data_IF_633810840654
#
_entry.id   IF_633810840654
#
_cell.length_a   1.000
_cell.length_b   1.000
_cell.length_c   1.000
_cell.angle_alpha   90.00
_cell.angle_beta   90.00
_cell.angle_gamma   90.00
#
_symmetry.space_group_name_H-M   'P 1'
#
loop_
_entity.id
_entity.type
_entity.pdbx_description
1 polymer ?
#
# COMPACT_ATOMS: atom_id res chain seq x y z
N UNK A 1 3.32 7.36 16.49
CA UNK A 1 2.53 5.73 17.26
C UNK A 1 2.76 4.90 16.22
N UNK A 2 2.41 3.83 16.63
CA UNK A 2 2.51 2.41 15.88
C UNK A 2 1.08 2.02 15.92
N UNK A 3 0.59 1.60 14.59
CA UNK A 3 -0.54 1.31 14.06
C UNK A 3 -0.51 -0.11 13.19
N UNK A 4 -1.30 -0.55 13.65
CA UNK A 4 -0.98 -1.97 12.88
C UNK A 4 -2.51 -1.69 12.20
N UNK A 5 -1.97 -2.58 10.57
CA UNK A 5 -2.51 -2.56 9.47
C UNK A 5 -3.92 -2.64 9.49
N UNK A 6 -4.30 -3.95 10.03
CA UNK A 6 -5.73 -4.83 10.15
C UNK A 6 -7.16 -3.54 10.80
N UNK A 7 -6.09 -2.25 11.54
CA UNK A 7 -6.79 -1.55 11.99
C UNK A 7 -7.10 -0.47 11.16
N UNK A 8 -6.57 0.02 9.99
CA UNK A 8 -6.82 0.84 9.14
C UNK A 8 -7.17 0.29 8.10
N UNK A 9 -7.56 -0.82 7.83
CA UNK A 9 -8.16 -1.68 7.06
C UNK A 9 -9.66 -2.11 7.42
N UNK A 10 -10.02 -1.68 8.68
CA UNK A 10 -11.36 -1.67 9.55
C UNK A 10 -11.89 -0.24 9.40
N UNK A 11 -11.20 0.87 9.79
CA UNK A 11 -11.32 2.17 9.67
C UNK A 11 -10.52 3.14 9.19
N UNK A 12 -9.97 3.66 8.06
CA UNK A 12 -9.13 4.60 7.56
C UNK A 12 -9.17 6.01 8.07
N UNK A 13 -10.05 6.32 8.54
CA UNK A 13 -10.02 7.50 9.25
C UNK A 13 -9.43 8.01 9.88
N UNK A 14 -8.68 7.44 11.14
CA UNK A 14 -8.06 7.07 11.92
C UNK A 14 -6.44 7.56 11.26
N UNK A 15 -6.26 7.69 9.97
CA UNK A 15 -4.87 8.01 9.23
C UNK A 15 -5.46 9.90 9.18
N UNK A 16 -6.24 10.39 9.32
CA UNK A 16 -6.11 11.57 9.02
C UNK A 16 -5.89 12.50 10.33
N UNK A 17 -5.62 11.70 11.79
CA UNK A 17 -5.32 12.31 12.96
C UNK A 17 -3.72 12.65 12.58
N UNK A 18 -2.76 12.02 11.38
CA UNK A 18 -1.79 11.94 11.57
C UNK A 18 -1.13 13.31 10.52
N UNK A 19 -0.57 13.92 10.58
CA UNK A 19 0.29 14.52 9.24
C UNK A 19 1.34 14.12 8.70
N UNK A 20 2.18 12.76 9.23
CA UNK A 20 2.91 12.02 8.13
C UNK A 20 2.87 10.87 8.89
N UNK A 21 3.17 9.72 7.50
CA UNK A 21 3.09 8.02 7.71
C UNK A 21 3.52 8.00 7.55
N UNK A 22 4.51 6.56 7.98
CA UNK A 22 5.73 5.66 7.66
C UNK A 22 4.75 4.12 7.16
N UNK A 23 5.06 4.34 5.95
CA UNK A 23 4.65 2.74 5.72
C UNK A 23 6.24 2.09 5.94
N UNK A 24 6.00 0.87 6.15
CA UNK A 24 7.68 -0.54 5.75
C UNK A 24 7.18 -1.43 5.77
N UNK A 25 8.12 -2.33 5.24
CA UNK A 25 7.87 -3.52 5.34
C UNK A 25 8.17 -4.37 3.90
N UNK A 26 8.32 -5.60 3.89
CA UNK A 26 8.65 -6.54 2.76
C UNK A 26 6.97 -6.50 1.72
N UNK A 27 6.21 -6.58 2.70
CA UNK A 27 4.68 -6.38 2.06
C UNK A 27 4.50 -5.39 0.99
N UNK A 28 5.06 -5.40 -0.40
CA UNK A 28 4.24 -4.32 -1.24
C UNK A 28 2.84 -3.92 -1.65
N UNK A 29 2.38 -4.87 -1.49
CA UNK A 29 1.04 -5.08 -2.09
C UNK A 29 0.33 -4.08 -0.49
N UNK A 30 0.66 -4.49 0.51
CA UNK A 30 0.24 -3.91 1.66
C UNK A 30 0.24 -2.65 1.30
N UNK A 31 1.78 -1.97 1.31
CA UNK A 31 1.86 -0.85 1.18
C UNK A 31 1.56 -0.04 0.03
N UNK A 32 0.83 -0.68 -1.38
CA UNK A 32 0.11 0.20 -2.43
C UNK A 32 -1.05 0.35 -1.32
N UNK A 33 -1.73 -0.75 -1.51
CA UNK A 33 -3.22 -0.78 -0.62
C UNK A 33 -3.21 0.44 0.11
N UNK A 34 -2.27 0.69 1.45
CA UNK A 34 -2.39 1.90 2.59
C UNK A 34 -2.25 3.23 1.67
N UNK A 35 -1.21 3.35 0.97
CA UNK A 35 -0.77 4.45 -0.26
C UNK A 35 -1.91 4.84 -0.91
N UNK A 36 -2.74 3.84 -1.53
CA UNK A 36 -3.80 4.08 -2.45
C UNK A 36 -5.25 4.31 -1.17
N UNK A 37 -5.58 4.08 -0.59
CA UNK A 37 -6.23 4.50 1.07
C UNK A 37 -6.11 5.92 1.24
N UNK A 38 -5.02 5.76 1.70
CA UNK A 38 -4.25 7.63 1.87
C UNK A 38 -4.70 8.62 0.46
N UNK A 39 -4.62 8.35 -0.31
CA UNK A 39 -4.85 9.19 -1.58
C UNK A 39 -6.24 9.12 -1.21
N UNK A 40 -6.93 8.63 -1.31
CA UNK A 40 -8.41 8.08 -1.33
C UNK A 40 -9.63 9.23 0.02
N UNK A 41 -8.52 9.24 0.46
CA UNK A 41 -9.36 9.82 2.29
C UNK A 41 -9.18 10.87 2.01
N UNK A 42 -7.91 11.38 0.97
CA UNK A 42 -7.55 12.69 0.80
C UNK A 42 -7.61 13.49 -1.07
N UNK A 43 -8.70 13.40 -1.43
CA UNK A 43 -9.75 13.84 -2.74
C UNK A 43 -8.99 15.24 -3.12
N UNK A 44 -8.75 15.94 -2.17
CA UNK A 44 -8.60 17.66 -2.56
C UNK A 44 -7.03 17.53 -2.61
N UNK A 45 -6.67 17.02 -2.31
CA UNK A 45 -4.63 16.96 -1.75
C UNK A 45 -3.88 17.03 -3.22
N UNK A 46 -3.38 17.76 -3.36
CA UNK A 46 -2.16 17.56 -4.88
C UNK A 46 -1.47 17.11 -4.32
N UNK A 47 -1.35 15.46 -5.63
CA UNK A 47 -0.37 14.49 -4.89
C UNK A 47 0.77 14.72 -5.54
N UNK A 48 1.83 15.06 -4.93
CA UNK A 48 3.38 15.15 -5.25
C UNK A 48 4.25 13.74 -4.99
N UNK A 49 5.28 13.13 -5.67
CA UNK A 49 5.72 12.02 -6.03
C UNK A 49 7.36 12.29 -5.81
N UNK A 50 8.09 11.91 -5.16
CA UNK A 50 9.69 11.82 -4.97
C UNK A 50 10.41 10.66 -4.77
N UNK A 51 11.48 10.49 -5.70
CA UNK A 51 12.16 9.60 -5.30
C UNK A 51 12.93 9.41 -4.70
N UNK A 52 13.42 8.48 -3.32
CA UNK A 52 14.54 9.10 -2.30
C UNK A 52 16.13 9.79 -3.11
N UNK A 53 16.22 8.56 -4.54
CA UNK A 53 17.18 9.38 -5.09
C UNK A 53 17.48 10.66 -5.96
N UNK A 54 16.24 11.25 -6.32
CA UNK A 54 16.28 12.43 -6.81
C UNK A 54 16.74 13.66 -5.85
N UNK A 55 16.06 13.35 -4.29
CA UNK A 55 16.60 14.17 -3.13
C UNK A 55 18.48 14.15 -2.69
N UNK A 56 18.87 12.94 -3.15
CA UNK A 56 20.26 12.93 -3.12
C UNK A 56 20.98 13.70 -2.56
N UNK A 57 21.44 14.70 -2.14
CA UNK A 57 22.21 15.85 -2.38
C UNK A 57 21.75 17.12 -2.64
N UNK A 58 20.57 17.16 -2.60
CA UNK A 58 19.95 17.74 -2.97
C UNK A 58 18.34 18.44 -1.77
N UNK A 59 18.97 18.64 -0.94
CA UNK A 59 18.00 18.92 0.52
C UNK A 59 17.08 20.07 0.62
N UNK A 60 16.99 21.11 -0.28
CA UNK A 60 16.46 22.31 -0.69
C UNK A 60 15.10 21.97 -1.58
N UNK A 61 15.42 20.80 -2.45
CA UNK A 61 14.22 20.55 -3.36
C UNK A 61 12.61 20.21 -2.99
N UNK A 62 13.08 19.02 -1.68
CA UNK A 62 11.70 18.77 -0.62
C UNK A 62 11.25 20.16 -0.12
N UNK A 63 11.94 20.64 0.54
CA UNK A 63 11.94 22.47 1.34
C UNK A 63 11.16 23.36 -0.06
N UNK A 64 11.57 23.77 -0.54
CA UNK A 64 10.84 24.46 -2.04
C UNK A 64 9.21 23.83 -2.07
N UNK A 65 9.35 22.41 -2.42
CA UNK A 65 8.36 22.14 -2.72
C UNK A 65 7.03 22.21 -1.90
N UNK A 66 7.80 21.98 -0.47
CA UNK A 66 6.82 22.32 0.55
C UNK A 66 5.89 23.85 0.28
N UNK A 67 7.18 24.62 0.12
CA UNK A 67 6.87 26.13 0.52
C UNK A 67 6.11 26.63 -0.54
N UNK A 68 6.15 25.98 -2.02
CA UNK A 68 5.46 26.56 -3.09
C UNK A 68 4.54 26.72 -2.55
N UNK A 69 3.72 27.71 -3.32
CA UNK A 69 2.30 27.67 -3.28
C UNK A 69 1.71 27.09 -4.65
N UNK A 70 0.85 25.78 -4.06
CA UNK A 70 -0.15 25.52 -5.59
C UNK A 70 -1.12 26.21 -5.78
N UNK A 71 -1.13 25.83 -7.55
CA UNK A 71 -2.38 26.69 -8.66
C UNK A 71 -3.46 25.94 -8.18
N UNK A 72 -3.63 24.32 -7.95
CA UNK A 72 -3.86 23.46 -8.15
C UNK A 72 -5.03 23.19 -6.79
N UNK A 73 -4.50 23.45 -5.59
CA UNK A 73 -4.60 23.66 -4.17
C UNK A 73 -3.75 23.37 -3.23
N UNK A 74 -4.77 23.75 -2.08
CA UNK A 74 -4.07 25.02 -1.09
C UNK A 74 -3.40 23.41 -0.26
N UNK A 75 -3.77 22.13 -0.07
CA UNK A 75 -3.62 20.91 0.55
C UNK A 75 -2.18 20.24 -0.49
N UNK A 76 -1.28 19.90 0.32
CA UNK A 76 -0.62 18.41 -0.65
C UNK A 76 -0.05 17.44 0.36
N UNK A 77 0.22 16.49 -0.73
CA UNK A 77 0.13 15.30 -0.04
C UNK A 77 1.70 14.85 -1.07
N UNK A 78 2.62 14.40 -0.07
CA UNK A 78 3.79 14.32 -0.75
C UNK A 78 4.21 12.97 -0.07
N UNK A 79 4.57 11.92 -1.26
CA UNK A 79 4.68 10.60 -1.47
C UNK A 79 6.37 10.59 -1.13
N UNK A 80 6.96 10.11 -0.70
CA UNK A 80 8.64 9.60 -0.31
C UNK A 80 8.75 7.91 -1.07
N UNK A 81 9.20 7.76 -1.95
CA UNK A 81 9.60 6.70 -2.44
C UNK A 81 10.62 5.83 -2.41
N UNK A 82 10.65 4.88 -1.84
CA UNK A 82 12.36 3.97 -1.33
C UNK A 82 13.11 4.64 -0.75
N UNK A 83 12.56 5.16 0.71
CA UNK A 83 13.33 6.11 1.46
C UNK A 83 14.29 4.90 1.94
N UNK A 84 15.29 5.44 2.90
CA UNK A 84 15.99 4.73 3.95
C UNK A 84 16.24 6.13 4.83
N UNK A 85 17.59 5.59 5.91
CA UNK A 85 17.64 6.51 6.44
C UNK A 85 18.54 7.80 5.75
N UNK A 86 18.84 8.03 4.93
CA UNK A 86 19.42 9.13 4.12
C UNK A 86 18.45 10.10 4.10
N UNK A 87 17.21 9.94 4.07
CA UNK A 87 16.31 10.85 4.16
C UNK A 87 16.36 11.69 5.62
N UNK A 88 16.53 11.13 6.77
CA UNK A 88 16.53 11.20 8.35
C UNK A 88 16.58 12.79 8.50
N UNK A 89 17.57 13.62 8.11
CA UNK A 89 17.84 15.11 8.45
C UNK A 89 17.05 15.97 7.68
N UNK A 90 16.15 15.67 6.51
CA UNK A 90 15.37 16.37 5.72
C UNK A 90 14.26 16.50 6.08
N UNK A 91 13.50 14.79 7.04
CA UNK A 91 12.35 14.95 7.52
C UNK A 91 12.54 15.63 8.47
N UNK A 92 13.53 15.82 9.82
CA UNK A 92 13.64 16.43 11.10
C UNK A 92 13.41 17.90 10.73
N UNK A 93 13.85 18.52 9.76
CA UNK A 93 14.25 19.56 9.39
C UNK A 93 12.44 20.09 9.03
N UNK A 94 12.00 19.14 8.63
CA UNK A 94 10.44 19.73 7.96
C UNK A 94 9.44 19.52 8.79
N UNK A 95 9.80 18.68 9.63
CA UNK A 95 8.71 18.17 11.37
C UNK A 95 9.06 19.34 12.36
N UNK A 96 10.29 20.31 12.37
CA UNK A 96 10.88 21.01 13.42
C UNK A 96 9.72 21.72 13.35
N UNK A 97 8.77 22.21 12.53
CA UNK A 97 7.96 23.04 12.98
C UNK A 97 6.42 22.64 11.68
N UNK A 98 5.49 22.89 12.60
CA UNK A 98 4.13 22.40 12.05
C UNK A 98 3.88 23.64 10.96
N UNK A 99 3.85 22.29 9.77
CA UNK A 99 3.54 22.84 8.46
C UNK A 99 1.61 22.39 8.29
N UNK A 100 1.22 23.54 7.96
CA UNK A 100 -0.38 22.98 7.64
C UNK A 100 -0.59 22.82 6.34
N UNK A 101 -1.72 22.71 6.06
CA UNK A 101 -2.05 21.96 4.73
C UNK A 101 -0.88 20.89 4.01
N UNK A 102 -0.31 19.90 4.84
CA UNK A 102 0.99 19.36 4.71
C UNK A 102 0.69 18.12 5.02
N UNK A 103 0.18 16.84 4.14
CA UNK A 103 0.54 15.55 4.19
C UNK A 103 1.91 14.84 3.58
N UNK A 104 2.67 13.76 4.75
CA UNK A 104 3.64 13.50 4.00
C UNK A 104 3.55 11.78 4.31
N UNK A 105 3.50 11.18 3.20
CA UNK A 105 3.94 9.55 3.12
C UNK A 105 5.15 9.18 2.84
N UNK A 106 5.57 8.18 3.74
CA UNK A 106 7.23 7.73 3.69
C UNK A 106 7.02 6.49 3.41
N UNK A 107 7.07 5.95 2.12
CA UNK A 107 7.45 4.44 1.94
C UNK A 107 9.05 3.93 2.19
N UNK A 108 9.05 2.65 2.63
CA UNK A 108 10.64 2.40 2.83
C UNK A 108 10.27 0.71 2.75
N UNK A 109 11.40 0.39 2.26
CA UNK A 109 11.87 -1.24 2.82
C UNK A 109 12.09 -1.78 4.23
N UNK A 110 11.95 -2.83 4.87
CA UNK A 110 12.28 -3.61 6.07
C UNK A 110 13.49 -2.42 6.57
N UNK A 111 12.70 -1.78 7.98
CA UNK A 111 13.20 -1.11 8.74
C UNK A 111 13.77 -1.71 9.85
N UNK A 112 14.91 -2.06 10.24
CA UNK A 112 15.30 -2.63 11.86
C UNK A 112 15.01 -1.23 12.51
N UNK A 113 15.30 -1.86 13.91
CA UNK A 113 14.89 -1.60 14.97
C UNK A 113 15.89 0.11 15.44
N UNK A 114 17.39 0.01 14.34
CA UNK A 114 18.16 0.98 14.72
C UNK A 114 18.05 2.13 13.76
N UNK A 115 16.84 1.93 13.24
CA UNK A 115 16.41 2.80 12.01
C UNK A 115 16.14 4.09 12.58
N UNK A 116 16.72 5.63 11.93
CA UNK A 116 16.61 6.70 12.56
C UNK A 116 15.18 7.09 12.26
N UNK A 117 14.72 6.43 11.13
CA UNK A 117 13.44 7.30 10.36
C UNK A 117 12.16 6.52 11.15
N UNK A 118 12.81 5.27 11.42
CA UNK A 118 11.46 4.14 12.56
C UNK A 118 11.66 5.01 13.51
N UNK A 119 12.49 4.92 14.33
CA UNK A 119 12.70 5.62 15.93
C UNK A 119 11.92 6.91 15.93
N UNK A 120 12.32 7.87 15.03
CA UNK A 120 11.44 9.24 15.18
C UNK A 120 9.63 9.15 15.38
N UNK A 121 9.56 8.06 14.13
CA UNK A 121 8.08 7.86 14.13
C UNK A 121 7.15 7.09 14.83
N UNK A 122 7.96 6.17 15.42
CA UNK A 122 7.71 5.58 17.22
C UNK A 122 7.83 6.29 18.01
N UNK A 123 8.30 7.44 18.33
CA UNK A 123 8.24 7.90 19.56
C UNK A 123 7.76 9.77 19.06
N UNK A 124 7.30 10.08 18.19
CA UNK A 124 6.25 11.39 18.22
C UNK A 124 4.87 10.50 18.10
N UNK A 125 4.19 11.44 18.58
CA UNK A 125 2.30 11.25 19.08
C UNK A 125 1.92 11.61 17.76
N UNK A 126 2.27 12.48 17.01
CA UNK A 126 1.96 13.09 15.79
C UNK A 126 1.86 12.72 14.29
N UNK A 127 3.17 11.97 14.62
CA UNK A 127 3.42 10.89 13.38
C UNK A 127 3.00 9.20 13.48
N UNK A 128 2.50 8.79 12.62
CA UNK A 128 1.76 7.29 12.43
C UNK A 128 2.98 6.35 11.70
N UNK A 129 3.46 5.07 12.17
CA UNK A 129 3.92 4.14 11.91
C UNK A 129 3.48 2.78 11.53
N UNK A 130 3.58 2.15 10.21
CA UNK A 130 2.59 0.84 9.95
C UNK A 130 3.87 0.12 9.56
N UNK A 131 3.73 -0.76 10.35
CA UNK A 131 4.86 -1.99 9.48
C UNK A 131 3.95 -3.12 8.93
N UNK A 132 4.45 -3.29 7.23
CA UNK A 132 3.84 -3.96 5.97
C UNK A 132 4.52 -5.27 6.09
N UNK A 133 4.33 -6.27 6.90
CA UNK A 133 4.72 -7.35 7.62
C UNK A 133 4.18 -8.54 6.51
N UNK A 134 4.89 -9.27 6.08
CA UNK A 134 4.60 -10.45 5.02
C UNK A 134 2.71 -11.08 5.59
N UNK A 135 1.73 -11.23 4.62
CA UNK A 135 0.37 -11.65 5.08
C UNK A 135 0.54 -13.15 5.69
N UNK A 136 -0.29 -13.63 6.51
CA UNK A 136 -0.87 -14.82 6.56
C UNK A 136 -2.06 -15.18 6.18
N UNK A 137 -2.31 -16.43 6.15
CA UNK A 137 -3.86 -16.65 5.47
C UNK A 137 -5.28 -16.06 6.33
N UNK A 138 -4.76 -15.97 7.38
CA UNK A 138 -6.15 -15.19 8.25
C UNK A 138 -6.17 -13.90 7.44
N UNK A 139 -5.08 -12.90 7.20
CA UNK A 139 -4.74 -11.59 7.15
C UNK A 139 -5.37 -11.88 5.54
N UNK A 140 -5.05 -12.50 4.32
CA UNK A 140 -5.09 -12.64 3.13
C UNK A 140 -6.72 -13.28 2.88
N UNK A 141 -7.20 -13.67 3.70
CA UNK A 141 -8.57 -14.22 3.56
C UNK A 141 -9.89 -13.37 4.60
N UNK A 142 -8.95 -12.67 5.42
CA UNK A 142 -10.07 -11.07 5.70
C UNK A 142 -10.03 -10.31 4.38
N UNK A 143 -8.51 -9.98 3.72
CA UNK A 143 -8.63 -8.82 2.48
C UNK A 143 -9.48 -9.64 1.80
N UNK A 144 -9.58 -10.62 0.95
CA UNK A 144 -10.30 -11.23 -0.03
C UNK A 144 -11.81 -11.34 0.59
N UNK A 145 -12.17 -11.52 1.44
CA UNK A 145 -13.49 -11.43 1.98
C UNK A 145 -14.16 -10.29 2.05
N UNK A 146 -13.38 -9.29 2.30
CA UNK A 146 -13.62 -7.78 2.39
C UNK A 146 -14.07 -7.36 0.79
N UNK A 147 -12.93 -7.60 0.12
CA UNK A 147 -13.11 -7.11 -1.05
C UNK A 147 -14.42 -7.43 -2.47
N UNK A 148 -14.63 -9.11 -1.93
CA UNK A 148 -15.77 -9.67 -2.63
C UNK A 148 -16.82 -9.39 -1.67
N UNK A 149 -17.03 -8.91 -0.51
CA UNK A 149 -18.56 -8.71 0.37
C UNK A 149 -19.43 -8.38 -0.37
N UNK A 150 -19.78 -7.36 -1.42
CA UNK A 150 -21.01 -7.68 -2.26
C UNK A 150 -21.05 -8.18 -3.44
N UNK A 151 -19.75 -8.90 -4.26
CA UNK A 151 -20.31 -9.52 -4.84
C UNK A 151 -20.63 -10.75 -4.76
N UNK A 152 -22.05 -11.06 -5.90
CA UNK A 152 -22.91 -12.33 -5.82
C UNK A 152 -22.46 -13.67 -6.20
N UNK A 153 -22.19 -14.47 -5.32
CA UNK A 153 -21.84 -15.72 -5.75
C UNK A 153 -20.70 -16.51 -4.82
N UNK A 154 -20.07 -15.00 -4.13
CA UNK A 154 -18.40 -15.06 -3.48
C UNK A 154 -18.93 -16.22 -2.51
N UNK A 155 -17.92 -16.84 -1.85
CA UNK A 155 -17.89 -18.11 -0.78
C UNK A 155 -15.85 -18.70 -0.79
N UNK A 156 -16.54 -19.10 0.59
CA UNK A 156 -14.87 -19.56 1.23
C UNK A 156 -14.18 -20.30 -0.11
N UNK A 157 -14.40 -21.23 -0.67
CA UNK A 157 -14.12 -22.06 -1.95
C UNK A 157 -12.90 -20.88 -2.51
N UNK A 158 -13.97 -19.76 -3.06
CA UNK A 158 -13.72 -18.55 -4.14
C UNK A 158 -12.45 -18.03 -3.56
N UNK A 159 -12.67 -17.84 -2.22
CA UNK A 159 -11.79 -17.14 -1.47
C UNK A 159 -9.99 -17.93 -1.27
N UNK A 160 -10.75 -19.40 -0.62
CA UNK A 160 -9.54 -20.11 -0.78
C UNK A 160 -8.42 -20.42 -2.39
N UNK A 161 -9.50 -20.72 -3.24
CA UNK A 161 -8.78 -20.66 -4.59
C UNK A 161 -7.82 -19.36 -5.21
N UNK A 162 -8.38 -18.12 -4.98
CA UNK A 162 -8.03 -16.85 -5.05
C UNK A 162 -6.12 -17.06 -4.36
N UNK A 163 -6.77 -17.31 -3.11
CA UNK A 163 -4.73 -16.98 -1.86
C UNK A 163 -4.43 -18.17 -2.75
N UNK A 164 -4.75 -19.34 -2.81
CA UNK A 164 -3.76 -20.57 -3.55
C UNK A 164 -3.16 -20.44 -4.76
N UNK A 165 -3.78 -20.01 -6.09
CA UNK A 165 -3.20 -19.24 -6.86
C UNK A 165 -2.31 -18.46 -7.04
N UNK A 166 -2.45 -17.62 -6.38
CA UNK A 166 -1.61 -16.12 -5.88
C UNK A 166 -0.52 -16.37 -5.25
N UNK A 167 -0.34 -17.78 -4.56
CA UNK A 167 1.14 -18.11 -3.83
C UNK A 167 1.02 -17.06 -2.37
N UNK A 168 -0.28 -16.98 -2.05
CA UNK A 168 -0.17 -15.94 -0.53
C UNK A 168 0.47 -14.41 -1.37
N UNK A 169 1.15 -14.04 -2.31
CA UNK A 169 1.18 -12.71 -2.75
C UNK A 169 0.22 -12.19 -2.65
N UNK A 170 -0.03 -10.42 -2.24
CA UNK A 170 -0.82 -10.03 -1.93
C UNK A 170 -1.36 -8.65 -2.92
N UNK A 171 -0.23 -8.66 -3.64
CA UNK A 171 -0.10 -7.90 -5.12
C UNK A 171 -0.76 -8.41 -6.56
N UNK A 172 -0.41 -9.70 -6.28
CA UNK A 172 -1.52 -10.81 -7.23
C UNK A 172 -2.70 -11.04 -7.04
N UNK A 173 -2.92 -10.95 -5.68
CA UNK A 173 -4.44 -11.51 -4.82
C UNK A 173 -4.91 -9.87 -5.60
N UNK A 174 -4.94 -8.54 -5.84
CA UNK A 174 -5.13 -7.64 -5.56
C UNK A 174 -5.61 -7.34 -7.63
N UNK A 175 -4.77 -7.83 -8.08
CA UNK A 175 -4.87 -8.08 -9.79
C UNK A 175 -6.03 -9.31 -10.27
N UNK A 176 -6.00 -10.05 -9.74
CA UNK A 176 -6.93 -10.92 -9.37
C UNK A 176 -8.26 -10.57 -9.17
N UNK A 177 -8.76 -10.12 -8.04
CA UNK A 177 -9.64 -9.66 -7.35
C UNK A 177 -10.34 -8.13 -8.27
N UNK A 178 -9.08 -7.28 -8.60
CA UNK A 178 -9.83 -6.63 -9.73
C UNK A 178 -10.45 -7.12 -10.88
N UNK A 179 -9.84 -7.81 -11.34
CA UNK A 179 -10.60 -8.76 -12.29
C UNK A 179 -12.05 -9.46 -12.41
N UNK A 180 -12.31 -9.78 -10.91
CA UNK A 180 -13.54 -10.51 -10.70
C UNK A 180 -14.64 -9.52 -10.05
N UNK A 181 -13.76 -8.48 -9.92
CA UNK A 181 -14.79 -7.34 -9.58
C UNK A 181 -15.55 -6.43 -10.55
N UNK A 182 -14.32 -6.26 -11.84
CA UNK A 182 -15.06 -6.52 -12.83
C UNK A 182 -16.04 -6.83 -13.64
N UNK A 183 -15.74 -7.91 -13.69
CA UNK A 183 -16.84 -9.24 -14.07
C UNK A 183 -17.81 -9.02 -13.55
N UNK A 184 -18.00 -9.07 -12.02
CA UNK A 184 -19.09 -9.41 -11.25
C UNK A 184 -20.07 -7.99 -11.07
N UNK A 185 -19.69 -6.96 -11.88
CA UNK A 185 -20.69 -5.80 -12.34
C UNK A 185 -21.15 -6.37 -13.16
N UNK A 186 -21.39 -7.53 -14.10
CA UNK A 186 -22.46 -7.71 -15.00
C UNK A 186 -22.91 -8.78 -14.88
N UNK A 187 -22.46 -9.87 -14.31
CA UNK A 187 -22.82 -11.11 -13.68
C UNK A 187 -22.44 -11.96 -12.34
N UNK A 188 -23.25 -12.59 -11.56
CA UNK A 188 -22.75 -13.06 -10.35
C UNK A 188 -21.81 -14.40 -10.88
N UNK A 189 -20.58 -14.46 -10.00
CA UNK A 189 -19.79 -15.09 -9.74
C UNK A 189 -19.42 -16.80 -9.61
N UNK A 190 -19.44 -17.94 -9.75
CA UNK A 190 -19.22 -19.20 -9.18
C UNK A 190 -17.54 -19.78 -9.34
N UNK A 191 -17.73 -20.46 -8.80
CA UNK A 191 -15.96 -21.34 -8.48
C UNK A 191 -15.37 -21.43 -9.97
N UNK A 192 -16.55 -22.05 -10.96
CA UNK A 192 -15.50 -22.33 -12.29
C UNK A 192 -15.58 -20.95 -13.36
N UNK A 193 -16.32 -19.88 -13.25
CA UNK A 193 -15.61 -18.96 -13.48
C UNK A 193 -14.49 -17.93 -12.75
N UNK A 194 -14.34 -17.99 -11.98
CA UNK A 194 -13.12 -17.14 -10.86
C UNK A 194 -11.95 -18.35 -11.56
N UNK A 195 -12.21 -19.90 -11.74
CA UNK A 195 -11.26 -20.32 -12.40
C UNK A 195 -10.56 -20.06 -13.39
N UNK A 196 -11.55 -19.85 -14.43
CA UNK A 196 -10.93 -19.57 -15.68
C UNK A 196 -10.64 -17.84 -15.90
N UNK A 197 -10.79 -16.81 -15.02
CA UNK A 197 -10.56 -15.81 -14.79
C UNK A 197 -9.12 -15.88 -14.31
N UNK A 198 -8.77 -16.41 -13.48
CA UNK A 198 -7.51 -16.16 -12.31
C UNK A 198 -6.33 -16.71 -13.24
N UNK A 199 -6.53 -17.45 -14.35
CA UNK A 199 -5.22 -17.59 -15.30
C UNK A 199 -4.96 -19.12 -14.19
N UNK A 200 -5.17 -20.24 -13.67
CA UNK A 200 -4.98 -20.90 -13.29
C UNK A 200 -3.95 -22.05 -14.52
N UNK A 201 -2.26 -21.60 -14.31
CA UNK A 201 -1.53 -22.27 -15.39
C UNK A 201 -1.70 -23.17 -14.56
N UNK A 202 -2.47 -24.40 -15.23
CA UNK A 202 -2.09 -25.89 -15.19
C UNK A 202 -0.59 -26.14 -16.04
N UNK A 203 -0.15 -26.69 -14.96
CA UNK A 203 1.26 -27.13 -14.91
C UNK A 203 1.33 -28.62 -15.53
N UNK A 204 0.14 -28.67 -16.91
CA UNK A 204 0.39 -29.49 -17.72
C UNK A 204 0.80 -29.27 -18.85
N UNK A 205 1.35 -28.47 -19.21
CA UNK A 205 1.79 -28.08 -20.70
C UNK A 205 3.57 -27.87 -20.97
N UNK A 206 4.12 -27.93 -19.59
CA UNK A 206 5.61 -27.92 -19.94
C UNK A 206 6.33 -29.17 -20.52
N UNK A 207 5.23 -30.46 -19.45
CA UNK A 207 5.82 -32.07 -19.87
C UNK A 207 5.43 -32.87 -21.00
N UNK A 208 4.55 -32.16 -21.87
CA UNK A 208 4.06 -32.45 -23.32
C UNK A 208 4.97 -32.24 -24.55
N UNK A 209 5.67 -31.18 -24.23
CA UNK A 209 7.01 -30.03 -25.10
C UNK A 209 7.90 -31.09 -25.04
N UNK A 210 8.38 -31.83 -23.80
CA UNK A 210 9.97 -32.21 -23.54
C UNK A 210 9.94 -33.80 -24.38
N UNK A 211 8.42 -34.46 -24.72
CA UNK A 211 8.76 -35.83 -25.36
C UNK A 211 8.38 -35.43 -26.65
N UNK A 212 8.36 -34.35 -27.22
CA UNK A 212 8.20 -34.08 -28.87
C UNK A 212 9.19 -33.70 -29.49
N UNK A 213 10.85 -34.17 -28.89
CA UNK A 213 12.19 -33.87 -29.09
C UNK A 213 12.88 -34.83 -29.86
#
# INVERSE_FOLDING_TARGET
MILKSYIIEQNDKVLNDYNSILLYGENKGLIDDLKDIIKKINPSYEIINFFQEDLNGKEKILLNEINNTSLFSENKLIILHETSDKIFSQLETIFAEPISNLKIVVLSNLLDKKSKIRNMYEKDKNLAVIPCYADNERSLSFYVNKRLREVKGANQEITNLIINNSNYDRKTISNELDKIESYSSKKPINYNVVEELINIKSDTNFSEIRDAS
#
